data_IF_059268295408
#
_entry.id   IF_059268295408
#
_cell.length_a   1.000
_cell.length_b   1.000
_cell.length_c   1.000
_cell.angle_alpha   90.00
_cell.angle_beta   90.00
_cell.angle_gamma   90.00
#
_symmetry.space_group_name_H-M   'P 1'
#
loop_
_entity.id
_entity.type
_entity.pdbx_description
1 polymer ?
#
# COMPACT_ATOMS: atom_id res chain seq x y z
N UNK A 1 -67.06 12.08 -20.35
CA UNK A 1 -66.10 11.10 -19.33
C UNK A 1 -65.31 10.69 -20.60
N UNK A 2 -64.73 10.96 -21.73
CA UNK A 2 -63.42 10.99 -22.38
C UNK A 2 -62.45 11.17 -22.26
N UNK A 3 -62.05 12.77 -21.57
CA UNK A 3 -60.95 13.39 -21.19
C UNK A 3 -60.19 12.57 -20.09
N UNK A 4 -60.70 11.67 -18.88
CA UNK A 4 -59.77 11.68 -18.23
C UNK A 4 -58.66 10.43 -18.32
N UNK A 5 -59.44 9.24 -19.60
CA UNK A 5 -58.32 7.95 -20.08
C UNK A 5 -57.15 8.63 -20.79
N UNK A 6 -57.22 9.64 -21.27
CA UNK A 6 -55.86 10.06 -21.70
C UNK A 6 -54.76 11.03 -21.20
N UNK A 7 -54.98 11.40 -20.18
CA UNK A 7 -54.25 11.95 -18.97
C UNK A 7 -53.75 10.81 -18.28
N UNK A 8 -54.42 9.84 -18.20
CA UNK A 8 -53.76 8.72 -17.15
C UNK A 8 -52.77 8.39 -18.23
N UNK A 9 -52.53 7.85 -19.42
CA UNK A 9 -52.05 7.49 -20.31
C UNK A 9 -50.45 8.44 -20.83
N UNK A 10 -50.66 9.33 -20.72
CA UNK A 10 -49.36 10.04 -20.74
C UNK A 10 -48.60 9.82 -19.28
N UNK A 11 -48.87 9.71 -18.03
CA UNK A 11 -48.29 10.19 -17.14
C UNK A 11 -47.41 8.39 -16.58
N UNK A 12 -47.60 7.53 -17.18
CA UNK A 12 -47.05 5.89 -17.50
C UNK A 12 -45.72 6.33 -18.00
N UNK A 13 -45.86 6.76 -19.09
CA UNK A 13 -44.48 6.87 -19.94
C UNK A 13 -43.12 7.92 -19.55
N UNK A 14 -43.94 9.00 -18.76
CA UNK A 14 -42.40 9.33 -17.63
C UNK A 14 -41.72 9.14 -16.77
N UNK A 15 -42.45 7.48 -16.21
CA UNK A 15 -41.78 6.80 -14.79
C UNK A 15 -40.69 6.27 -15.60
N UNK A 16 -40.38 5.64 -16.68
CA UNK A 16 -39.69 4.48 -17.05
C UNK A 16 -38.34 4.62 -17.72
N UNK A 17 -38.04 6.27 -17.35
CA UNK A 17 -36.88 6.84 -18.11
C UNK A 17 -35.42 7.33 -16.87
N UNK A 18 -35.93 6.71 -15.38
CA UNK A 18 -34.69 6.87 -14.55
C UNK A 18 -34.29 6.16 -13.81
N UNK A 19 -34.82 4.68 -13.81
CA UNK A 19 -33.88 3.82 -13.70
C UNK A 19 -32.71 2.71 -14.36
N UNK A 20 -31.52 3.30 -15.61
CA UNK A 20 -30.98 3.27 -15.62
C UNK A 20 -29.65 3.92 -15.49
N UNK A 21 -29.50 3.63 -13.79
CA UNK A 21 -28.39 3.49 -13.38
C UNK A 21 -27.62 2.69 -13.94
N UNK A 22 -26.63 2.47 -14.88
CA UNK A 22 -25.67 1.71 -14.95
C UNK A 22 -24.90 1.35 -13.73
N UNK A 23 -24.67 -0.09 -13.27
CA UNK A 23 -23.71 0.15 -12.23
C UNK A 23 -22.58 0.14 -12.89
N UNK A 24 -22.04 1.66 -11.79
CA UNK A 24 -20.76 1.87 -12.05
C UNK A 24 -19.98 0.86 -12.24
N UNK A 25 -19.50 0.01 -12.95
CA UNK A 25 -18.33 -0.93 -13.29
C UNK A 25 -17.16 0.36 -12.65
N UNK A 26 -16.69 0.02 -11.39
CA UNK A 26 -15.57 0.32 -10.58
C UNK A 26 -14.83 -0.94 -11.29
N UNK A 27 -14.18 -0.56 -12.83
CA UNK A 27 -12.86 -1.55 -13.00
C UNK A 27 -11.75 -0.84 -12.20
N UNK A 28 -11.64 -1.64 -11.28
CA UNK A 28 -10.29 -2.16 -10.39
C UNK A 28 -9.06 -1.77 -11.27
N UNK A 29 -8.72 -0.32 -12.01
CA UNK A 29 -7.42 -0.28 -12.21
C UNK A 29 -6.06 -0.71 -11.38
N UNK A 30 -5.75 -1.92 -11.63
CA UNK A 30 -4.69 -2.08 -10.73
C UNK A 30 -3.78 -1.17 -10.62
N UNK A 31 -3.81 -0.15 -9.77
CA UNK A 31 -2.98 0.76 -9.54
C UNK A 31 -1.28 -0.32 -9.41
N UNK A 32 -0.92 -0.74 -10.34
CA UNK A 32 0.92 -1.02 -10.08
C UNK A 32 1.30 0.11 -9.30
N UNK A 33 1.19 0.20 -8.03
CA UNK A 33 2.28 0.63 -6.72
C UNK A 33 3.36 0.23 -6.97
N UNK A 34 4.57 1.06 -7.91
CA UNK A 34 5.72 0.84 -8.18
C UNK A 34 6.10 1.45 -6.96
N UNK A 35 6.80 0.73 -5.72
CA UNK A 35 7.31 1.00 -4.47
C UNK A 35 8.68 0.78 -5.10
N UNK A 36 9.84 2.09 -4.94
CA UNK A 36 10.88 2.04 -4.74
C UNK A 36 11.85 1.06 -3.85
N UNK A 37 10.95 0.96 -2.87
CA UNK A 37 11.50 0.18 -1.46
C UNK A 37 11.44 -1.47 -1.68
N UNK A 38 12.08 -2.08 -1.96
CA UNK A 38 12.30 -4.12 -2.14
C UNK A 38 12.09 -4.76 -0.98
N UNK A 39 12.32 -5.76 -0.39
CA UNK A 39 12.25 -6.90 0.45
C UNK A 39 13.88 -7.03 0.74
N UNK A 40 14.71 -7.03 1.93
CA UNK A 40 15.75 -6.75 2.45
C UNK A 40 17.00 -5.06 1.90
N UNK A 41 15.90 -4.06 1.86
CA UNK A 41 16.59 -3.05 1.87
C UNK A 41 16.74 -2.93 2.69
N UNK A 42 17.62 -2.00 3.23
CA UNK A 42 17.88 -1.36 4.63
C UNK A 42 16.93 0.23 4.91
N UNK A 43 16.51 0.64 5.69
CA UNK A 43 15.60 1.74 5.83
C UNK A 43 15.69 2.30 7.16
N UNK A 44 15.59 3.80 6.71
CA UNK A 44 15.53 4.51 8.32
C UNK A 44 14.19 5.05 8.55
N UNK A 45 14.35 5.22 9.82
CA UNK A 45 12.68 5.71 10.36
C UNK A 45 13.11 7.21 10.02
N UNK A 46 11.89 8.12 9.26
CA UNK A 46 11.96 9.54 9.54
C UNK A 46 11.07 10.25 10.39
N UNK A 47 10.27 9.21 11.08
CA UNK A 47 8.57 10.15 12.19
C UNK A 47 8.30 8.77 12.58
N UNK A 48 7.70 8.97 13.65
CA UNK A 48 6.52 8.78 14.40
C UNK A 48 7.52 7.56 16.09
N UNK A 49 7.03 6.76 16.80
CA UNK A 49 8.41 6.51 18.02
C UNK A 49 9.56 5.73 17.84
N UNK A 50 9.86 5.25 16.56
CA UNK A 50 10.88 4.88 16.66
C UNK A 50 11.89 5.44 15.19
N UNK A 51 11.56 6.74 15.08
CA UNK A 51 12.28 8.12 14.54
C UNK A 51 13.84 7.72 14.93
N UNK A 52 14.51 7.71 13.90
CA UNK A 52 16.05 7.65 13.74
C UNK A 52 16.76 5.81 13.23
N UNK A 53 15.63 5.21 13.91
CA UNK A 53 16.13 3.82 13.96
C UNK A 53 16.38 3.15 12.73
N UNK A 54 17.23 2.43 12.67
CA UNK A 54 17.78 1.83 10.99
C UNK A 54 16.87 0.24 11.21
N UNK A 55 16.84 -0.62 10.30
CA UNK A 55 16.38 -1.68 9.86
C UNK A 55 16.11 -2.50 8.97
N UNK A 56 15.99 -3.56 8.54
CA UNK A 56 16.02 -4.37 6.99
C UNK A 56 13.68 -4.66 7.13
N UNK A 57 13.99 -4.29 5.64
CA UNK A 57 12.69 -5.05 5.32
C UNK A 57 12.49 -6.08 5.32
N UNK A 58 11.39 -7.03 6.16
CA UNK A 58 10.83 -7.81 5.99
C UNK A 58 10.30 -8.38 5.03
N UNK A 59 8.99 -7.51 4.80
CA UNK A 59 7.80 -7.42 3.97
C UNK A 59 7.03 -6.23 3.38
N UNK A 60 6.99 -6.16 2.16
CA UNK A 60 7.05 -5.17 1.06
C UNK A 60 5.11 -5.00 1.17
N UNK A 61 4.21 -4.24 1.55
CA UNK A 61 2.39 -4.75 0.99
C UNK A 61 2.05 -3.75 0.18
N UNK A 62 2.44 -3.90 -0.94
CA UNK A 62 2.24 -2.51 -2.47
C UNK A 62 0.98 -2.05 -2.36
N UNK A 63 -0.07 -3.12 -1.43
CA UNK A 63 -1.42 -2.95 -2.18
C UNK A 63 -2.08 -1.43 -1.15
N UNK A 64 -1.52 -1.10 -0.20
CA UNK A 64 -1.71 -0.25 0.72
C UNK A 64 -0.81 0.65 1.13
N UNK A 65 0.26 0.28 0.56
CA UNK A 65 1.44 1.26 0.88
C UNK A 65 2.62 1.15 2.04
N UNK A 66 2.64 0.21 2.64
CA UNK A 66 3.06 -0.46 3.88
C UNK A 66 4.24 -1.06 3.74
N UNK A 67 4.92 -1.24 4.81
CA UNK A 67 6.07 -2.04 5.02
C UNK A 67 5.99 -3.06 6.18
N UNK A 68 6.84 -3.79 6.45
CA UNK A 68 7.25 -4.22 7.84
C UNK A 68 8.74 -4.21 7.79
N UNK A 69 9.41 -3.74 8.97
CA UNK A 69 10.68 -3.41 9.15
C UNK A 69 10.58 -4.26 10.58
N UNK A 70 12.09 -4.87 10.82
CA UNK A 70 12.28 -5.26 11.71
C UNK A 70 13.01 -4.87 12.71
N UNK A 71 12.60 -5.40 13.95
CA UNK A 71 12.72 -4.27 15.22
C UNK A 71 12.24 -3.11 15.37
N UNK A 72 11.10 -2.64 14.14
CA UNK A 72 10.46 -1.36 14.31
C UNK A 72 9.06 -1.94 13.99
N UNK A 73 8.10 -0.36 15.26
CA UNK A 73 6.53 -0.49 15.26
C UNK A 73 5.89 -2.09 16.05
N UNK A 74 7.35 -2.39 17.08
CA UNK A 74 6.82 -3.85 17.76
C UNK A 74 5.47 -3.70 18.50
N UNK A 75 4.53 -4.37 18.45
CA UNK A 75 3.09 -4.08 19.14
C UNK A 75 2.98 -5.82 19.96
N UNK A 76 2.52 -5.64 21.01
CA UNK A 76 1.98 -6.99 21.97
C UNK A 76 0.51 -7.01 20.67
N UNK A 77 0.46 -8.51 20.38
CA UNK A 77 -0.81 -9.18 19.66
C UNK A 77 -1.24 -10.33 20.21
N UNK A 78 -2.46 -10.69 20.84
CA UNK A 78 -3.16 -11.53 21.74
C UNK A 78 -3.61 -12.70 20.13
N UNK A 79 -2.69 -13.72 20.88
CA UNK A 79 -2.65 -14.77 19.59
C UNK A 79 -3.73 -16.16 20.36
N UNK A 80 -4.25 -16.72 19.61
CA UNK A 80 -5.47 -17.93 19.87
C UNK A 80 -4.27 -18.94 19.85
N UNK A 81 -4.58 -20.05 20.56
CA UNK A 81 -3.97 -21.36 19.82
C UNK A 81 -4.79 -21.61 18.89
N UNK A 82 -4.26 -22.48 17.99
CA UNK A 82 -4.12 -22.61 16.51
C UNK A 82 -4.71 -24.27 16.21
N UNK A 83 -3.68 -25.06 17.25
CA UNK A 83 -3.57 -26.37 17.39
C UNK A 83 -3.61 -26.58 18.99
N UNK A 84 -3.51 -28.17 19.27
CA UNK A 84 -3.46 -28.33 20.82
C UNK A 84 -2.34 -28.93 20.51
N UNK A 85 -1.75 -27.89 21.78
CA UNK A 85 -0.32 -28.20 22.82
C UNK A 85 0.44 -26.50 22.44
N UNK A 86 -0.13 -25.72 21.31
CA UNK A 86 0.39 -24.30 20.71
C UNK A 86 -0.58 -24.11 22.17
N UNK A 87 0.72 -23.16 22.83
CA UNK A 87 0.40 -21.60 23.80
C UNK A 87 0.15 -20.61 23.39
N UNK A 88 -1.54 -20.31 23.10
CA UNK A 88 -1.51 -19.36 23.30
C UNK A 88 -0.98 -17.87 23.89
N UNK A 89 -1.28 -16.51 23.44
CA UNK A 89 -0.02 -15.35 24.61
C UNK A 89 -0.63 -14.59 24.23
N UNK A 90 0.58 -13.51 24.25
CA UNK A 90 0.85 -12.05 23.84
C UNK A 90 1.96 -12.18 23.78
N UNK A 91 1.82 -12.57 22.36
CA UNK A 91 3.37 -12.10 21.51
C UNK A 91 3.52 -11.17 21.16
N UNK A 92 4.81 -10.31 20.99
CA UNK A 92 5.13 -9.02 20.15
C UNK A 92 5.72 -9.45 19.05
N UNK A 93 5.01 -8.52 18.06
CA UNK A 93 5.34 -8.66 16.55
C UNK A 93 5.36 -7.67 15.71
N UNK A 94 6.54 -7.66 15.03
CA UNK A 94 6.37 -6.46 14.25
C UNK A 94 5.33 -5.66 13.25
N UNK A 95 5.05 -4.65 13.34
CA UNK A 95 3.73 -4.33 12.16
C UNK A 95 4.22 -3.56 11.11
N UNK A 96 3.37 -3.30 10.64
CA UNK A 96 3.47 -2.39 9.55
C UNK A 96 3.48 -1.09 9.48
N UNK A 97 4.04 -0.19 9.07
CA UNK A 97 4.25 1.20 8.82
C UNK A 97 4.03 1.73 7.31
N UNK A 98 3.31 3.02 7.34
CA UNK A 98 3.56 3.97 5.61
C UNK A 98 4.81 3.85 5.24
N UNK A 99 5.45 3.78 4.08
CA UNK A 99 6.22 3.62 3.25
C UNK A 99 7.06 5.02 3.36
N UNK A 100 6.02 6.09 3.53
CA UNK A 100 6.30 7.52 3.27
C UNK A 100 7.04 7.88 4.71
N UNK A 101 7.45 6.96 5.76
CA UNK A 101 7.85 7.69 6.88
C UNK A 101 9.20 6.93 7.33
N UNK A 102 9.65 6.25 5.71
CA UNK A 102 10.93 5.96 5.88
C UNK A 102 11.72 6.16 4.95
N UNK A 103 13.14 6.00 5.25
CA UNK A 103 14.07 6.61 3.80
C UNK A 103 15.15 5.20 3.72
N UNK A 104 15.19 5.37 2.68
CA UNK A 104 16.54 4.14 2.45
C UNK A 104 17.58 4.64 2.64
N UNK A 105 18.23 3.86 3.01
CA UNK A 105 20.02 3.91 3.35
C UNK A 105 20.56 3.02 2.33
N UNK A 106 21.71 3.80 1.86
CA UNK A 106 22.35 3.49 0.51
C UNK A 106 23.45 2.87 1.03
N UNK A 107 23.66 1.37 0.51
CA UNK A 107 24.75 0.42 0.98
C UNK A 107 26.47 0.92 0.77
N UNK A 108 26.38 1.94 -0.52
CA UNK A 108 27.77 2.95 -0.62
C UNK A 108 27.98 3.80 0.22
N UNK A 109 26.80 4.80 0.75
CA UNK A 109 27.42 5.90 1.27
C UNK A 109 26.87 5.48 2.50
N UNK A 110 26.47 4.99 2.97
CA UNK A 110 25.58 4.55 4.45
C UNK A 110 24.26 5.86 4.82
N UNK A 111 24.07 7.13 3.76
CA UNK A 111 23.24 7.96 3.85
C UNK A 111 22.08 7.52 3.86
N UNK A 112 20.78 8.28 4.39
CA UNK A 112 19.42 8.18 4.20
C UNK A 112 19.36 8.62 2.92
N UNK A 113 18.70 8.60 1.97
CA UNK A 113 17.96 9.29 0.76
C UNK A 113 17.18 8.83 -0.05
N UNK A 114 16.94 9.40 -1.10
CA UNK A 114 15.43 9.57 -1.92
C UNK A 114 16.53 8.47 -3.57
N UNK A 115 15.98 7.57 -3.78
CA UNK A 115 15.91 6.94 -4.54
C UNK A 115 15.39 7.36 -6.11
N UNK A 116 16.67 7.29 -7.15
CA UNK A 116 16.49 7.53 -8.59
C UNK A 116 16.08 6.12 -9.41
N UNK A 117 15.67 6.72 -10.96
CA UNK A 117 15.68 5.47 -11.82
C UNK A 117 16.83 6.04 -12.54
N UNK A 118 17.74 5.24 -13.37
CA UNK A 118 17.79 5.42 -14.75
C UNK A 118 17.85 4.14 -15.80
N UNK A 119 17.28 4.63 -17.22
CA UNK A 119 17.08 3.21 -17.91
C UNK A 119 18.08 3.11 -18.34
N UNK A 120 18.23 1.46 -18.20
CA UNK A 120 19.62 0.97 -19.25
C UNK A 120 18.33 0.16 -20.29
N UNK A 121 19.45 -0.46 -21.18
CA UNK A 121 18.81 -1.26 -22.55
C UNK A 121 17.75 -2.79 -22.05
N UNK A 122 18.58 -3.32 -20.55
CA UNK A 122 17.59 -4.31 -19.95
C UNK A 122 17.02 -3.88 -19.04
N UNK A 123 16.56 -2.57 -18.76
CA UNK A 123 15.64 -1.87 -17.59
C UNK A 123 15.76 -0.94 -16.94
N UNK A 124 14.83 -0.91 -15.80
CA UNK A 124 15.37 0.43 -14.74
C UNK A 124 15.75 -0.14 -13.44
N UNK A 125 17.17 0.20 -13.62
CA UNK A 125 17.79 0.32 -12.20
C UNK A 125 17.74 1.55 -11.65
N UNK A 126 17.71 1.43 -9.59
CA UNK A 126 17.79 2.18 -8.80
C UNK A 126 18.65 2.79 -8.52
N UNK A 127 18.95 4.09 -8.42
CA UNK A 127 20.19 4.72 -8.44
C UNK A 127 19.82 5.67 -6.71
N UNK A 128 20.97 5.68 -6.09
CA UNK A 128 20.94 6.51 -4.97
C UNK A 128 21.06 7.96 -5.73
N UNK A 129 20.65 9.17 -5.19
CA UNK A 129 20.61 10.78 -5.31
C UNK A 129 21.45 10.93 -4.71
N UNK A 130 22.36 10.65 -3.99
CA UNK A 130 23.32 11.33 -3.02
C UNK A 130 24.70 11.03 -3.93
N UNK A 131 24.60 9.90 -3.86
CA UNK A 131 26.54 9.06 -4.94
C UNK A 131 26.11 8.37 -6.27
N UNK A 132 25.22 8.18 -6.69
CA UNK A 132 25.10 7.84 -7.81
C UNK A 132 24.85 6.27 -7.97
N UNK A 133 24.90 6.05 -6.51
CA UNK A 133 25.73 4.30 -6.75
C UNK A 133 24.51 3.40 -7.49
N UNK A 134 24.34 2.24 -8.20
CA UNK A 134 23.22 2.08 -8.27
C UNK A 134 22.87 0.55 -7.05
N UNK A 135 21.83 0.65 -7.06
CA UNK A 135 20.89 -0.29 -5.77
C UNK A 135 20.46 -1.64 -6.28
N UNK A 136 20.87 -2.27 -5.86
CA UNK A 136 19.86 -3.56 -6.51
C UNK A 136 18.72 -3.91 -5.94
#
# INVERSE_FOLDING_TARGET
MWADIAYRKSQSKSNKLKNNREPYKFEKKRWKVNMKIKKGDTVKVLSGNDKGKTGEILEVIPKTEKIIVKGINIRKKSVKPRRQGEQGGIIPSEFSIHSSKVALVCPKCGKATRVGYEVEKDGKVRVCKKCGAKIK
#
